data_IF_802560156384
#
_entry.id   IF_802560156384
#
_cell.length_a   1.000
_cell.length_b   1.000
_cell.length_c   1.000
_cell.angle_alpha   90.00
_cell.angle_beta   90.00
_cell.angle_gamma   90.00
#
_symmetry.space_group_name_H-M   'P 1'
#
loop_
_entity.id
_entity.type
_entity.pdbx_description
1 polymer ?
#
# COMPACT_ATOMS: atom_id res chain seq x y z
N UNK A 1 -0.42 -2.34 0.38
CA UNK A 1 -0.88 -1.77 0.02
C UNK A 1 -2.61 -1.64 0.80
N UNK A 2 -2.87 -0.82 1.15
CA UNK A 2 -3.66 -0.29 2.40
C UNK A 2 -4.59 0.87 1.71
N UNK A 3 -6.58 0.89 2.02
CA UNK A 3 -7.04 1.78 1.35
C UNK A 3 -7.86 1.51 2.59
N UNK A 4 -8.64 2.78 3.00
CA UNK A 4 -9.57 2.95 3.95
C UNK A 4 -9.48 4.56 4.71
N UNK A 5 -10.28 4.68 5.75
CA UNK A 5 -10.89 6.12 6.40
C UNK A 5 -9.47 6.66 7.01
N UNK A 6 -8.91 7.92 6.70
CA UNK A 6 -8.10 8.52 7.80
C UNK A 6 -8.53 9.12 8.89
N UNK A 7 -7.36 8.87 9.89
CA UNK A 7 -7.79 8.95 11.57
C UNK A 7 -6.41 9.45 12.13
N UNK A 8 -6.36 10.21 13.31
CA UNK A 8 -5.71 10.35 14.21
C UNK A 8 -4.34 11.03 13.11
N UNK A 9 -4.27 12.03 12.65
CA UNK A 9 -3.26 12.90 11.88
C UNK A 9 -2.38 13.89 13.31
N UNK A 10 -0.78 13.36 12.95
CA UNK A 10 -0.25 13.78 13.64
C UNK A 10 0.62 14.48 12.98
N UNK A 11 0.90 16.06 13.06
CA UNK A 11 1.76 16.64 12.61
C UNK A 11 2.64 17.29 13.98
N UNK A 12 3.85 16.89 14.24
CA UNK A 12 4.78 17.76 15.12
C UNK A 12 5.50 18.90 14.50
N UNK A 13 4.96 20.54 14.36
CA UNK A 13 4.94 21.17 14.25
C UNK A 13 6.05 21.80 14.41
N UNK A 14 7.15 21.64 14.77
CA UNK A 14 8.55 21.56 15.13
C UNK A 14 9.53 21.07 14.86
N UNK A 15 9.57 19.92 14.14
CA UNK A 15 10.93 19.19 13.53
C UNK A 15 11.02 19.91 12.19
N UNK A 16 11.96 20.33 12.05
CA UNK A 16 12.57 20.23 10.98
C UNK A 16 12.93 19.16 9.59
N UNK A 17 13.04 17.86 10.36
CA UNK A 17 13.22 17.02 9.64
C UNK A 17 12.17 16.43 9.23
N UNK A 18 10.74 16.70 9.04
CA UNK A 18 9.71 16.65 8.63
C UNK A 18 9.22 14.90 8.43
N UNK A 19 9.83 14.33 9.23
CA UNK A 19 9.97 12.26 9.58
C UNK A 19 8.51 12.62 10.75
N UNK A 20 8.40 13.23 11.53
CA UNK A 20 7.28 13.03 12.55
C UNK A 20 5.84 12.72 11.85
N UNK A 21 5.42 13.31 10.90
CA UNK A 21 4.33 13.29 10.01
C UNK A 21 3.48 11.71 9.89
N UNK A 22 2.57 11.62 10.29
CA UNK A 22 1.73 10.75 10.40
C UNK A 22 -0.11 10.41 10.64
N UNK A 23 -0.65 9.39 10.25
CA UNK A 23 -2.12 9.40 10.55
C UNK A 23 -2.11 7.67 10.44
N UNK A 24 -3.51 7.60 10.71
CA UNK A 24 -3.63 6.13 10.98
C UNK A 24 -4.67 5.48 9.77
N UNK A 25 -4.67 4.64 9.38
CA UNK A 25 -5.79 4.23 8.39
C UNK A 25 -5.81 2.83 9.11
N UNK A 26 -7.08 2.35 9.36
CA UNK A 26 -7.79 0.58 9.98
C UNK A 26 -6.86 0.37 10.92
N UNK A 27 -6.29 1.42 12.06
CA UNK A 27 -5.85 1.17 12.82
C UNK A 27 -4.06 1.08 12.51
N UNK A 28 -3.29 0.85 11.70
CA UNK A 28 -2.47 0.99 11.23
C UNK A 28 -1.73 2.62 11.15
N UNK A 29 -0.43 2.75 12.03
CA UNK A 29 -0.01 3.98 11.74
C UNK A 29 0.81 4.02 10.23
N UNK A 30 0.41 5.26 9.32
CA UNK A 30 1.15 5.52 8.48
C UNK A 30 2.02 6.62 8.83
N UNK A 31 3.51 6.35 8.22
CA UNK A 31 4.53 7.43 8.43
C UNK A 31 4.78 8.12 6.92
N UNK A 32 4.76 9.63 6.96
CA UNK A 32 5.15 9.84 5.84
C UNK A 32 6.32 10.88 5.71
N UNK A 33 7.23 10.70 4.67
CA UNK A 33 8.20 11.39 4.63
C UNK A 33 7.76 12.82 3.37
N UNK A 34 7.69 14.19 3.87
CA UNK A 34 7.59 14.71 2.99
C UNK A 34 8.04 15.15 1.28
N UNK A 35 9.08 15.05 1.97
CA UNK A 35 10.25 14.83 0.68
C UNK A 35 10.10 13.97 -0.16
N UNK A 36 9.48 12.85 0.14
CA UNK A 36 9.92 11.28 -0.73
C UNK A 36 8.38 10.86 -0.70
N UNK A 37 7.53 11.02 -0.19
CA UNK A 37 6.09 11.01 -0.01
C UNK A 37 5.30 11.27 -1.30
N UNK A 38 4.85 10.71 -2.54
CA UNK A 38 3.97 11.17 -3.30
C UNK A 38 2.50 11.54 -3.15
N UNK A 39 2.17 12.45 -3.50
CA UNK A 39 0.87 12.37 -2.43
C UNK A 39 -0.29 12.96 -4.75
N UNK A 40 -1.48 12.28 -4.45
CA UNK A 40 -1.99 12.02 -5.75
C UNK A 40 -3.79 12.03 -5.43
N UNK A 41 -4.01 12.02 -6.14
CA UNK A 41 -5.73 12.35 -6.56
C UNK A 41 -5.98 11.56 -7.39
N UNK A 42 -7.12 10.65 -6.92
CA UNK A 42 -7.95 9.66 -8.15
C UNK A 42 -8.87 10.48 -9.03
N UNK A 43 -8.97 10.20 -10.04
CA UNK A 43 -9.71 10.93 -11.21
C UNK A 43 -9.32 12.42 -10.98
N UNK A 44 -10.51 13.41 -11.85
CA UNK A 44 -10.10 14.97 -12.01
C UNK A 44 -10.94 15.46 -10.94
N UNK A 45 -10.55 16.08 -10.02
CA UNK A 45 -11.09 16.69 -8.98
C UNK A 45 -10.31 18.40 -9.02
N UNK A 46 -10.71 18.55 -9.73
CA UNK A 46 -10.68 20.19 -10.10
C UNK A 46 -10.09 21.39 -9.28
N UNK A 47 -9.01 21.66 -9.38
CA UNK A 47 -8.60 22.81 -8.41
C UNK A 47 -7.79 22.49 -7.13
N UNK A 48 -7.66 21.10 -6.81
CA UNK A 48 -7.57 20.56 -5.92
C UNK A 48 -5.99 20.04 -5.71
N UNK A 49 -5.06 20.75 -4.76
CA UNK A 49 -3.59 19.99 -4.69
C UNK A 49 -3.97 19.08 -3.50
N UNK A 50 -3.39 18.39 -3.59
CA UNK A 50 -3.50 16.75 -2.28
C UNK A 50 -1.86 16.96 -1.65
N UNK A 51 -2.00 17.25 -0.38
CA UNK A 51 -0.40 17.12 0.50
C UNK A 51 -1.15 16.75 1.78
N UNK A 52 0.08 16.09 2.43
CA UNK A 52 -0.02 16.16 3.76
C UNK A 52 -1.02 17.37 4.89
N UNK A 53 -0.44 18.62 4.74
CA UNK A 53 -1.38 19.44 5.59
C UNK A 53 -3.06 19.46 4.75
N UNK A 54 -3.11 18.71 3.71
CA UNK A 54 -4.46 19.35 2.84
C UNK A 54 -5.52 17.81 3.69
N UNK A 55 -4.48 17.02 4.12
CA UNK A 55 -5.35 15.01 4.42
C UNK A 55 -6.62 15.74 6.12
N UNK A 56 -6.99 15.11 5.91
CA UNK A 56 -8.06 15.31 7.29
C UNK A 56 -8.50 13.68 7.25
N UNK A 57 -9.13 14.11 8.84
CA UNK A 57 -10.36 12.57 9.53
C UNK A 57 -11.01 12.43 8.63
N UNK A 58 -11.47 11.40 8.24
CA UNK A 58 -12.27 10.84 7.34
C UNK A 58 -12.01 10.50 5.62
N UNK A 59 -11.36 11.18 5.46
CA UNK A 59 -10.66 11.52 4.18
C UNK A 59 -10.46 9.48 3.72
N UNK A 60 -10.94 9.49 2.69
CA UNK A 60 -10.73 7.66 2.11
C UNK A 60 -9.40 8.37 1.09
N UNK A 61 -8.03 7.64 1.38
CA UNK A 61 -7.01 7.12 0.99
C UNK A 61 -6.66 5.57 0.73
N UNK A 62 -5.90 6.03 -0.23
CA UNK A 62 -5.12 4.68 -1.02
C UNK A 62 -3.45 4.77 -0.51
N UNK A 63 -2.31 4.09 0.47
CA UNK A 63 -1.22 4.08 0.77
C UNK A 63 -0.95 3.14 0.05
N UNK A 64 0.22 3.30 -0.32
CA UNK A 64 1.24 2.27 -0.93
C UNK A 64 2.56 2.39 -0.14
N UNK A 65 3.10 1.93 -0.13
CA UNK A 65 4.49 1.85 0.65
C UNK A 65 5.09 0.73 1.71
N UNK A 66 5.95 0.33 2.29
CA UNK A 66 6.43 -0.75 3.28
C UNK A 66 6.21 -0.70 5.15
N UNK A 67 6.52 -1.98 5.36
CA UNK A 67 5.99 -1.64 6.52
C UNK A 67 7.91 -1.77 7.55
N UNK A 68 7.98 -0.74 8.64
CA UNK A 68 9.11 -0.66 8.92
C UNK A 68 8.98 -1.73 9.99
N UNK A 69 10.34 -1.62 11.23
CA UNK A 69 10.54 -2.51 12.10
C UNK A 69 9.34 -2.18 13.50
N UNK A 70 9.05 -1.17 13.28
CA UNK A 70 7.87 -0.84 14.36
C UNK A 70 6.46 -1.37 14.03
N UNK A 71 6.91 -1.55 12.94
CA UNK A 71 4.83 -2.35 12.06
C UNK A 71 4.36 -1.12 11.61
N UNK A 72 4.97 0.01 11.37
CA UNK A 72 4.28 0.91 10.81
C UNK A 72 4.59 1.29 9.31
N UNK A 73 3.42 1.67 8.48
CA UNK A 73 3.26 1.58 7.48
C UNK A 73 4.62 3.15 6.86
N UNK A 74 5.63 3.25 6.74
CA UNK A 74 6.13 4.08 5.78
C UNK A 74 5.31 4.30 4.45
N UNK A 75 4.63 5.12 4.21
CA UNK A 75 3.71 5.58 2.91
C UNK A 75 5.01 6.16 1.70
N UNK A 76 5.21 5.24 0.87
CA UNK A 76 5.77 5.88 -0.76
C UNK A 76 4.91 7.32 -1.55
N UNK A 77 3.71 6.59 -1.26
CA UNK A 77 2.52 7.19 -1.66
C UNK A 77 1.17 6.98 -1.38
N UNK A 78 0.39 8.30 -1.32
CA UNK A 78 -0.74 8.66 -0.50
C UNK A 78 -1.60 8.92 -1.67
N UNK A 79 -3.02 8.21 -2.02
CA UNK A 79 -3.97 8.67 -3.16
C UNK A 79 -5.32 9.29 -2.09
N UNK A 80 -6.00 10.59 -2.66
CA UNK A 80 -6.78 10.47 -2.45
C UNK A 80 -7.86 9.93 -3.19
N UNK A 81 -8.83 9.01 -2.83
CA UNK A 81 -9.86 8.46 -3.31
C UNK A 81 -11.10 9.27 -3.19
N UNK A 82 -11.25 10.01 -2.07
CA UNK A 82 -12.62 11.05 -1.88
C UNK A 82 -12.96 11.21 -0.52
N UNK A 83 -12.91 12.56 -0.08
CA UNK A 83 -12.87 13.48 0.99
C UNK A 83 -13.48 12.92 2.06
N UNK A 84 -14.55 12.24 1.85
CA UNK A 84 -15.28 11.55 2.88
C UNK A 84 -15.53 9.83 2.91
N UNK A 85 -15.28 9.24 3.51
CA UNK A 85 -15.86 7.80 3.63
C UNK A 85 -16.66 7.66 4.19
N UNK A 86 -17.87 6.41 3.16
CA UNK A 86 -19.01 6.17 3.72
C UNK A 86 -18.52 4.49 3.79
N UNK A 87 -18.97 4.37 5.42
CA UNK A 87 -19.08 2.63 5.89
C UNK A 87 -20.25 2.26 4.90
N UNK A 88 -19.95 0.83 4.77
CA UNK A 88 -21.31 0.09 3.97
C UNK A 88 -21.09 0.57 2.57
N UNK A 89 -20.66 1.60 2.10
CA UNK A 89 -20.83 1.94 0.28
C UNK A 89 -19.12 1.56 0.06
N UNK A 90 -17.77 2.54 0.48
CA UNK A 90 -16.83 2.82 0.11
C UNK A 90 -16.11 1.30 0.34
N UNK A 91 -15.20 1.12 -0.90
CA UNK A 91 -15.07 -0.11 -0.97
C UNK A 91 -13.39 -0.29 -0.23
N UNK A 92 -12.97 -0.48 0.98
CA UNK A 92 -12.15 -0.98 1.62
C UNK A 92 -10.78 -2.10 0.72
N UNK A 93 -9.79 -1.79 0.43
CA UNK A 93 -8.47 -3.04 -0.20
C UNK A 93 -7.75 -3.05 0.38
N UNK A 94 -7.27 -4.39 0.88
CA UNK A 94 -6.16 -4.47 1.69
C UNK A 94 -5.35 -5.95 0.86
N UNK A 95 -3.97 -5.09 0.98
CA UNK A 95 -2.98 -6.61 0.25
C UNK A 95 -2.10 -7.08 1.52
N UNK A 96 -2.02 -8.38 1.20
CA UNK A 96 -0.93 -9.01 2.82
C UNK A 96 -1.26 -10.19 2.44
N UNK A 97 0.30 -10.80 3.50
CA UNK A 97 0.16 -12.27 3.80
C UNK A 97 -1.41 -12.79 5.16
N UNK A 98 -2.21 -14.12 4.43
CA UNK A 98 -2.78 -14.22 5.46
C UNK A 98 -2.85 -14.97 7.07
N UNK A 99 -3.09 -14.54 7.82
CA UNK A 99 -2.93 -14.74 9.12
C UNK A 99 -4.01 -15.39 9.97
N UNK A 100 -4.02 -16.49 11.14
CA UNK A 100 -4.95 -16.58 12.02
C UNK A 100 -6.30 -17.06 11.09
N UNK A 101 -6.30 -17.54 10.19
CA UNK A 101 -7.12 -18.42 9.52
C UNK A 101 -7.26 -19.88 9.89
N UNK A 102 -8.40 -20.31 10.44
CA UNK A 102 -8.64 -21.10 10.82
C UNK A 102 -9.73 -22.01 9.70
N UNK A 103 -10.93 -21.63 8.80
CA UNK A 103 -12.13 -21.57 8.12
C UNK A 103 -12.55 -20.91 8.08
N UNK A 104 -13.52 -20.41 6.95
CA UNK A 104 -14.31 -19.60 5.98
C UNK A 104 -15.19 -18.84 6.65
N UNK A 105 -15.74 -19.60 7.92
CA UNK A 105 -16.43 -18.78 8.66
C UNK A 105 -16.55 -18.17 9.75
N UNK A 106 -14.62 -17.94 10.03
CA UNK A 106 -14.31 -17.46 10.89
C UNK A 106 -13.61 -16.32 10.34
N UNK A 107 -13.49 -15.28 11.36
CA UNK A 107 -12.32 -14.04 11.04
C UNK A 107 -10.93 -14.41 10.82
N UNK A 108 -10.39 -14.16 9.83
CA UNK A 108 -8.96 -13.72 9.84
C UNK A 108 -8.38 -12.24 9.62
N UNK A 109 -6.80 -12.42 10.11
CA UNK A 109 -6.51 -10.89 10.08
C UNK A 109 -5.23 -11.43 8.42
N UNK A 110 -4.56 -10.12 7.83
CA UNK A 110 -3.56 -9.80 7.36
C UNK A 110 -2.14 -9.40 7.84
N UNK A 111 -1.00 -10.17 7.92
CA UNK A 111 0.22 -10.27 8.52
C UNK A 111 0.17 -8.29 8.52
N UNK A 112 0.74 -7.96 9.69
CA UNK A 112 1.02 -6.11 10.03
C UNK A 112 0.13 -5.61 9.84
N UNK A 113 -1.92 -5.95 9.93
CA UNK A 113 -2.65 -4.89 10.12
C UNK A 113 -3.58 -6.33 10.71
N UNK A 114 -3.14 -6.37 11.78
CA UNK A 114 -3.41 -7.08 13.11
C UNK A 114 -4.78 -6.29 13.82
N UNK A 115 -5.14 -4.92 13.94
CA UNK A 115 -6.18 -4.22 14.10
C UNK A 115 -7.52 -4.58 13.25
N UNK A 116 -7.86 -4.87 12.21
CA UNK A 116 -9.14 -5.37 11.42
C UNK A 116 -8.81 -6.74 11.12
N UNK A 117 -10.20 -7.27 11.57
CA UNK A 117 -11.14 -8.06 11.15
C UNK A 117 -11.14 -8.71 9.54
N UNK A 118 -11.25 -9.46 9.09
CA UNK A 118 -11.27 -10.13 8.04
C UNK A 118 -12.56 -11.26 8.27
N UNK A 119 -13.75 -10.88 7.97
CA UNK A 119 -14.92 -11.55 7.74
C UNK A 119 -15.27 -12.22 5.89
N UNK A 120 -14.64 -13.01 6.07
CA UNK A 120 -14.60 -13.77 4.39
C UNK A 120 -15.96 -14.91 4.31
N UNK A 121 -16.69 -14.89 4.87
CA UNK A 121 -17.90 -16.13 5.01
C UNK A 121 -18.62 -15.90 3.69
N UNK A 122 -19.18 -14.46 3.40
CA UNK A 122 -19.92 -14.33 2.26
C UNK A 122 -18.85 -14.03 0.75
N UNK A 123 -17.38 -14.00 0.76
CA UNK A 123 -16.95 -13.76 -0.48
C UNK A 123 -16.71 -14.66 -0.85
N UNK A 124 -16.02 -13.88 -2.79
CA UNK A 124 -15.91 -14.75 -3.77
C UNK A 124 -14.74 -14.92 -3.46
N UNK A 125 -14.19 -16.38 -3.78
CA UNK A 125 -12.84 -16.62 -3.32
C UNK A 125 -11.82 -17.19 -4.85
N UNK A 126 -11.05 -16.04 -5.28
CA UNK A 126 -10.61 -16.15 -6.60
C UNK A 126 -9.68 -16.58 -6.72
N UNK A 127 -8.59 -16.95 -7.87
CA UNK A 127 -7.20 -17.38 -7.84
C UNK A 127 -6.49 -18.07 -7.00
N UNK A 128 -7.09 -18.49 -6.01
CA UNK A 128 -6.64 -19.69 -4.85
C UNK A 128 -7.25 -20.93 -5.09
N UNK A 129 -6.09 -21.80 -5.68
CA UNK A 129 -5.48 -23.53 -6.63
C UNK A 129 -6.22 -23.89 -5.16
N UNK A 130 -5.67 -24.11 -4.50
CA UNK A 130 -5.66 -24.60 -3.38
C UNK A 130 -6.67 -24.33 -1.74
N UNK A 131 -7.31 -23.50 -2.17
CA UNK A 131 -8.14 -22.21 -1.14
C UNK A 131 -7.47 -21.39 -0.53
N UNK A 132 -8.27 -21.09 0.46
CA UNK A 132 -7.76 -19.85 1.45
C UNK A 132 -7.20 -20.85 2.47
N UNK A 133 -5.96 -20.07 2.78
CA UNK A 133 -5.11 -20.54 4.12
C UNK A 133 -3.87 -19.82 4.64
N UNK A 134 -3.44 -20.07 5.46
CA UNK A 134 -2.28 -19.40 6.44
C UNK A 134 -0.98 -19.50 5.17
N UNK A 135 -0.81 -17.97 5.14
CA UNK A 135 0.98 -17.80 4.50
C UNK A 135 0.67 -16.97 3.15
N UNK A 136 -0.89 -17.41 2.54
CA UNK A 136 -0.86 -17.10 1.27
C UNK A 136 -1.08 -15.52 1.06
N UNK A 137 -0.21 -15.02 -0.35
CA UNK A 137 -0.44 -13.52 -0.23
C UNK A 137 -1.83 -13.54 -0.97
N UNK A 138 -2.97 -12.44 -0.99
CA UNK A 138 -4.16 -12.14 -1.26
C UNK A 138 -4.47 -10.37 -1.18
N UNK A 139 -5.22 -10.17 -1.85
CA UNK A 139 -5.65 -8.84 -1.98
C UNK A 139 -6.98 -9.13 -1.35
N UNK A 140 -7.83 -8.66 -0.13
CA UNK A 140 -9.12 -8.36 -0.10
C UNK A 140 -10.06 -7.08 -0.43
N UNK A 141 -11.19 -7.44 -0.69
CA UNK A 141 -11.95 -5.98 -0.96
C UNK A 141 -13.19 -5.83 -0.49
N UNK A 142 -13.74 -5.37 0.30
CA UNK A 142 -14.93 -5.03 1.29
C UNK A 142 -15.46 -4.39 1.74
N UNK A 143 -16.63 -4.20 2.50
CA UNK A 143 -16.73 -2.50 3.24
C UNK A 143 -16.37 -2.80 4.41
N UNK A 144 -16.64 -1.64 4.99
CA UNK A 144 -16.77 -1.90 6.47
C UNK A 144 -18.48 -1.42 7.14
N UNK A 145 -18.78 -1.88 7.70
CA UNK A 145 -20.09 -1.43 8.82
C UNK A 145 -19.87 -0.32 9.57
N UNK A 146 -18.90 0.46 9.96
CA UNK A 146 -18.67 1.66 10.74
C UNK A 146 -17.29 2.47 9.84
N UNK A 147 -16.91 3.75 10.74
CA UNK A 147 -15.79 4.47 10.36
C UNK A 147 -14.60 3.57 10.97
N UNK A 148 -14.59 3.09 12.40
CA UNK A 148 -13.12 2.50 13.01
C UNK A 148 -13.43 0.88 12.32
N UNK A 149 -13.98 0.65 11.44
CA UNK A 149 -13.75 -0.64 10.08
C UNK A 149 -12.50 -1.71 11.21
N UNK A 150 -13.48 -2.01 12.06
CA UNK A 150 -12.92 -3.40 13.17
C UNK A 150 -12.76 -4.21 12.43
N UNK A 151 -13.91 -4.67 11.81
CA UNK A 151 -13.99 -5.53 10.79
C UNK A 151 -14.60 -5.07 9.19
N UNK A 152 -14.18 -5.69 8.17
CA UNK A 152 -13.74 -5.82 6.72
C UNK A 152 -15.09 -6.96 6.88
N UNK A 153 -15.92 -6.43 6.31
CA UNK A 153 -17.19 -7.77 5.22
C UNK A 153 -16.56 -7.92 4.21
N UNK A 154 -15.53 -8.58 3.87
CA UNK A 154 -15.19 -8.91 2.42
C UNK A 154 -16.17 -9.12 0.86
N UNK A 155 -16.34 -8.92 0.59
CA UNK A 155 -16.81 -8.96 -0.73
C UNK A 155 -15.82 -9.97 -1.91
N UNK A 156 -14.54 -10.11 -1.67
CA UNK A 156 -13.97 -10.29 -2.57
C UNK A 156 -12.62 -11.11 -1.75
N UNK A 157 -12.55 -11.87 -2.09
CA UNK A 157 -10.74 -12.74 -1.84
C UNK A 157 -9.87 -13.22 -2.93
N UNK A 158 -8.63 -12.67 -3.02
CA UNK A 158 -7.92 -13.18 -4.54
C UNK A 158 -6.42 -13.18 -4.45
N UNK A 159 -6.51 -14.34 -4.50
CA UNK A 159 -4.79 -14.88 -4.60
C UNK A 159 -4.13 -14.19 -5.64
N UNK A 160 -3.26 -13.84 -4.80
CA UNK A 160 -2.17 -12.95 -5.87
C UNK A 160 -1.12 -14.08 -6.26
N UNK A 161 -1.75 -14.27 -7.50
CA UNK A 161 -0.82 -15.51 -8.03
C UNK A 161 0.52 -14.86 -8.93
N UNK A 162 1.49 -15.98 -8.33
CA UNK A 162 2.79 -15.46 -9.04
C UNK A 162 4.19 -15.51 -8.32
N UNK A 163 4.10 -15.25 -6.80
CA UNK A 163 5.21 -15.43 -6.24
C UNK A 163 4.83 -15.84 -4.53
N UNK A 164 5.58 -16.91 -4.01
CA UNK A 164 5.21 -16.55 -2.58
C UNK A 164 5.66 -15.40 -1.81
N UNK A 165 4.91 -14.69 -2.12
CA UNK A 165 5.35 -13.19 -1.24
C UNK A 165 4.18 -12.72 -0.27
N UNK A 166 4.70 -13.15 0.76
CA UNK A 166 4.88 -12.60 2.11
C UNK A 166 5.63 -10.80 2.19
N UNK A 167 6.54 -11.15 1.06
CA UNK A 167 7.65 -10.11 1.49
C UNK A 167 7.76 -8.74 0.11
N UNK A 168 6.86 -8.96 -0.74
CA UNK A 168 6.58 -7.99 -1.38
C UNK A 168 6.31 -6.28 -1.02
N UNK A 169 7.14 -5.59 -1.61
CA UNK A 169 7.07 -4.30 -1.09
C UNK A 169 6.49 -3.78 -2.85
N UNK A 170 5.42 -2.73 -2.69
CA UNK A 170 5.36 -1.51 -3.61
C UNK A 170 6.12 -0.48 -3.42
N UNK A 171 6.70 0.42 -4.19
CA UNK A 171 7.39 1.97 -3.41
C UNK A 171 7.13 2.20 -5.05
N UNK A 172 6.60 3.90 -5.01
CA UNK A 172 6.50 4.55 -6.19
C UNK A 172 7.54 6.17 -5.87
N UNK A 173 8.33 6.36 -6.58
CA UNK A 173 9.48 7.71 -6.68
C UNK A 173 9.89 8.03 -7.71
N UNK A 174 10.97 8.70 -7.47
CA UNK A 174 12.22 9.02 -8.57
C UNK A 174 12.79 8.50 -8.50
N UNK A 175 13.95 7.71 -9.49
CA UNK A 175 14.69 6.95 -9.78
C UNK A 175 15.99 7.67 -9.63
N UNK A 176 16.88 7.72 -8.51
CA UNK A 176 17.70 8.38 -8.31
C UNK A 176 19.43 6.76 -7.88
N UNK A 177 20.51 7.88 -8.20
CA UNK A 177 21.85 7.20 -8.38
C UNK A 177 21.82 5.88 -9.05
N UNK A 178 21.19 5.89 -10.42
CA UNK A 178 21.16 5.03 -11.41
C UNK A 178 22.37 4.78 -12.32
N UNK A 179 22.77 3.54 -11.73
CA UNK A 179 24.13 3.41 -12.70
C UNK A 179 23.93 2.53 -14.18
N UNK A 180 22.78 0.90 -13.81
CA UNK A 180 22.13 0.28 -14.53
C UNK A 180 20.97 0.26 -13.93
N UNK A 181 19.74 -1.13 -14.93
CA UNK A 181 18.89 -1.51 -14.23
C UNK A 181 19.16 -2.35 -12.93
N UNK A 182 20.16 -3.42 -12.93
CA UNK A 182 20.64 -4.08 -11.64
C UNK A 182 20.89 -2.84 -10.22
N UNK A 183 21.17 -1.73 -10.16
CA UNK A 183 21.58 -0.78 -9.42
C UNK A 183 21.05 0.83 -9.84
N UNK A 184 20.36 1.11 -8.93
CA UNK A 184 19.52 2.49 -8.62
C UNK A 184 18.98 2.56 -7.41
N UNK A 185 18.47 3.51 -6.89
CA UNK A 185 17.42 3.73 -5.49
C UNK A 185 16.31 4.55 -6.10
N UNK A 186 15.55 4.49 -5.22
CA UNK A 186 14.06 4.89 -4.91
C UNK A 186 13.76 5.29 -3.61
N UNK A 187 13.98 6.56 -3.11
CA UNK A 187 13.35 6.63 -1.95
C UNK A 187 14.29 6.21 -1.29
N UNK A 188 15.85 6.38 -1.25
CA UNK A 188 16.85 5.74 -0.49
C UNK A 188 17.13 4.35 -0.84
N UNK A 189 16.45 3.47 -1.05
CA UNK A 189 16.06 2.55 -0.75
C UNK A 189 17.06 1.74 -2.49
N UNK A 190 17.48 0.70 -2.38
CA UNK A 190 18.26 0.01 -3.51
C UNK A 190 17.37 -0.94 -3.99
N UNK A 191 17.36 -0.64 -5.47
CA UNK A 191 16.63 -1.80 -6.20
C UNK A 191 17.58 -2.47 -7.57
N UNK A 192 17.49 -3.39 -7.55
CA UNK A 192 17.72 -4.06 -8.66
C UNK A 192 16.54 -4.61 -9.58
N UNK A 193 16.58 -4.17 -10.62
CA UNK A 193 15.32 -4.88 -11.65
C UNK A 193 15.74 -5.48 -13.14
N UNK A 194 16.88 -5.48 -12.81
CA UNK A 194 17.51 -6.38 -14.13
C UNK A 194 17.02 -7.57 -14.80
N UNK A 195 15.77 -8.19 -14.14
CA UNK A 195 14.86 -9.06 -13.89
C UNK A 195 13.27 -8.94 -14.28
N UNK A 196 13.39 -7.22 -14.21
CA UNK A 196 11.83 -6.47 -13.82
C UNK A 196 11.33 -6.82 -15.32
N UNK A 197 9.96 -6.68 -15.06
CA UNK A 197 8.96 -6.43 -16.50
C UNK A 197 9.09 -5.39 -16.39
N UNK A 198 9.37 -4.49 -17.67
CA UNK A 198 8.90 -2.89 -17.59
C UNK A 198 8.06 -2.79 -18.25
N UNK A 199 6.99 -1.58 -17.67
CA UNK A 199 5.78 -1.26 -18.25
C UNK A 199 5.68 0.20 -18.31
N UNK A 200 5.72 0.74 -19.59
CA UNK A 200 5.40 -0.26 -20.94
C UNK A 200 7.13 -0.56 -20.99
N UNK A 201 6.61 -1.61 -22.04
CA UNK A 201 8.22 -2.14 -22.74
C UNK A 201 8.96 -1.17 -23.09
N UNK A 202 8.82 -0.35 -23.76
CA UNK A 202 9.52 0.95 -23.90
C UNK A 202 9.66 1.70 -22.74
N UNK A 203 9.43 1.79 -21.79
CA UNK A 203 10.85 2.12 -20.80
C UNK A 203 12.02 2.37 -20.28
N UNK A 204 12.46 3.42 -20.38
CA UNK A 204 13.66 3.29 -20.23
C UNK A 204 14.19 3.96 -19.23
N UNK A 205 14.77 3.51 -17.97
CA UNK A 205 15.15 3.61 -16.50
C UNK A 205 16.23 4.85 -16.46
N UNK A 206 15.99 5.54 -15.59
CA UNK A 206 17.39 6.71 -15.99
C UNK A 206 16.95 7.61 -14.38
N UNK A 207 17.76 8.61 -14.07
CA UNK A 207 17.36 9.62 -12.98
C UNK A 207 16.75 10.36 -13.31
N UNK A 208 15.45 10.48 -12.35
CA UNK A 208 14.54 11.41 -12.34
C UNK A 208 12.89 10.94 -13.16
N UNK A 209 13.25 9.36 -13.67
CA UNK A 209 12.54 8.89 -14.41
C UNK A 209 11.33 8.29 -13.11
N UNK A 210 10.00 8.95 -12.86
CA UNK A 210 9.25 8.41 -11.72
C UNK A 210 8.22 7.03 -12.41
N UNK A 211 8.82 5.77 -10.79
CA UNK A 211 7.95 4.90 -11.53
C UNK A 211 7.73 4.37 -9.91
N UNK A 212 6.75 2.82 -10.41
CA UNK A 212 6.62 2.32 -8.94
C UNK A 212 7.21 0.89 -9.22
N UNK A 213 8.27 0.57 -8.34
CA UNK A 213 8.48 -1.07 -7.97
C UNK A 213 7.96 -2.01 -7.75
N UNK A 214 7.58 -2.87 -7.81
CA UNK A 214 7.00 -4.13 -6.80
C UNK A 214 7.98 -5.42 -7.19
N UNK A 215 8.27 -5.76 -5.58
CA UNK A 215 9.14 -6.73 -5.61
C UNK A 215 9.37 -6.85 -4.25
N UNK A 216 10.12 -8.29 -3.70
CA UNK A 216 10.02 -8.93 -2.57
C UNK A 216 11.69 -7.84 -1.82
N UNK A 217 12.19 -7.90 -0.97
CA UNK A 217 13.21 -7.22 -0.25
C UNK A 217 14.07 -8.17 0.51
N UNK A 218 15.28 -8.25 -0.04
CA UNK A 218 16.36 -9.21 0.13
C UNK A 218 17.45 -8.46 0.45
N UNK A 219 18.29 -8.58 1.49
CA UNK A 219 19.63 -8.10 2.07
C UNK A 219 19.73 -6.49 1.28
N UNK A 220 18.15 -5.75 2.16
CA UNK A 220 18.31 -4.29 1.99
C UNK A 220 18.07 -4.04 0.28
N UNK A 221 17.96 -4.68 -0.51
CA UNK A 221 17.62 -4.26 -1.75
C UNK A 221 15.93 -5.00 -2.43
N UNK A 222 15.28 -4.11 -2.71
CA UNK A 222 14.12 -4.46 -3.92
C UNK A 222 14.61 -5.34 -4.87
N UNK A 223 14.47 -6.69 -5.03
CA UNK A 223 14.29 -7.74 -6.33
C UNK A 223 13.22 -7.55 -7.24
N UNK A 224 13.21 -6.37 -7.73
CA UNK A 224 12.40 -5.47 -8.80
C UNK A 224 11.31 -6.59 -9.43
N UNK A 225 10.05 -7.07 -9.78
CA UNK A 225 9.32 -8.02 -10.36
C UNK A 225 8.89 -7.08 -11.75
N UNK A 226 8.46 -6.13 -11.41
CA UNK A 226 8.01 -4.96 -12.22
C UNK A 226 8.42 -3.76 -11.98
N UNK A 227 8.37 -3.04 -12.98
CA UNK A 227 8.72 -1.28 -12.72
C UNK A 227 7.82 -0.66 -13.92
N UNK A 228 6.52 -0.35 -13.21
CA UNK A 228 6.17 0.66 -14.40
C UNK A 228 5.88 2.23 -14.41
N UNK A 229 5.90 2.69 -15.26
CA UNK A 229 5.81 4.00 -15.48
C UNK A 229 5.33 4.72 -14.62
N UNK A 230 5.18 5.86 -14.00
CA UNK A 230 4.29 6.89 -13.09
C UNK A 230 4.30 7.85 -13.90
N UNK A 231 3.15 8.61 -14.68
CA UNK A 231 3.05 9.76 -14.92
C UNK A 231 3.23 10.66 -13.96
N UNK A 232 3.97 12.17 -14.74
CA UNK A 232 4.28 13.25 -14.01
C UNK A 232 3.09 14.26 -14.46
#
# INVERSE_FOLDING_TARGET
QLQGPVSNITAVIADPDEENRSFTILGTTVRINVLDTVFDISGTIPGTSFSFNSIKNDDHVEVSGFFNDAGELVATRVELKATTFTPGSDIVELKGTVTGFTDISAPFTLTGLTGIAIDASAAAIDDLANGLSNGIAVEVKGTCSDMACSTLNATRVEGQSGFDDADKISIEGLITEFVDSSNFKINGISVDASAAILQPTTLVLRNGARVEVEGPISNNVIQAISVELRGG
#
